data_IF_634096558255
#
_entry.id   IF_634096558255
#
_cell.length_a   1.000
_cell.length_b   1.000
_cell.length_c   1.000
_cell.angle_alpha   90.00
_cell.angle_beta   90.00
_cell.angle_gamma   90.00
#
_symmetry.space_group_name_H-M   'P 1'
#
loop_
_entity.id
_entity.type
_entity.pdbx_description
1 polymer ?
#
# COMPACT_ATOMS: atom_id res chain seq x y z
N UNK A 1 -17.23 91.68 5.79
CA UNK A 1 -16.35 91.10 4.65
C UNK A 1 -16.14 89.63 5.14
N UNK A 2 -16.63 88.68 4.27
CA UNK A 2 -16.42 87.41 5.06
C UNK A 2 -14.94 86.39 5.34
N UNK A 3 -15.01 85.79 6.08
CA UNK A 3 -13.53 85.25 6.97
C UNK A 3 -13.92 83.43 6.46
N UNK A 4 -13.40 83.15 5.45
CA UNK A 4 -13.40 81.71 4.78
C UNK A 4 -12.05 80.71 5.80
N UNK A 5 -12.62 79.94 6.36
CA UNK A 5 -11.96 78.95 6.95
C UNK A 5 -12.12 77.54 5.87
N UNK A 6 -11.19 77.32 5.11
CA UNK A 6 -11.53 75.55 4.50
C UNK A 6 -11.20 74.37 5.48
N UNK A 7 -11.83 73.75 5.41
CA UNK A 7 -11.59 71.96 6.40
C UNK A 7 -11.28 71.59 5.26
N UNK A 8 -10.49 70.64 5.56
CA UNK A 8 -10.21 69.42 4.95
C UNK A 8 -10.54 68.03 5.81
N UNK A 9 -11.73 67.80 4.91
CA UNK A 9 -11.79 66.63 5.64
C UNK A 9 -11.36 65.46 4.87
N UNK A 10 -10.41 64.58 5.36
CA UNK A 10 -9.63 63.18 4.85
C UNK A 10 -10.15 62.37 4.96
N UNK A 11 -10.90 61.57 3.80
CA UNK A 11 -11.59 60.10 4.04
C UNK A 11 -10.73 59.10 3.78
N UNK A 12 -10.83 58.54 5.33
CA UNK A 12 -10.17 57.24 5.36
C UNK A 12 -10.49 55.87 4.64
N UNK A 13 -10.74 55.56 3.63
CA UNK A 13 -11.05 54.38 3.32
C UNK A 13 -10.42 53.11 3.99
N UNK A 14 -11.21 52.43 4.82
CA UNK A 14 -10.48 51.13 5.44
C UNK A 14 -10.89 50.23 4.62
N UNK A 15 -10.28 49.68 3.37
CA UNK A 15 -10.09 48.61 3.09
C UNK A 15 -10.45 47.52 4.06
N UNK A 16 -11.82 46.99 4.57
CA UNK A 16 -11.93 45.80 5.37
C UNK A 16 -11.25 44.63 4.22
N UNK A 17 -10.05 44.07 4.28
CA UNK A 17 -9.75 42.92 3.23
C UNK A 17 -10.39 41.67 4.65
N UNK A 18 -11.78 41.40 4.31
CA UNK A 18 -12.29 39.89 4.72
C UNK A 18 -11.18 39.25 4.75
N UNK A 19 -11.05 39.00 5.65
CA UNK A 19 -10.12 37.06 5.35
C UNK A 19 -11.33 36.23 4.89
N UNK A 20 -10.63 35.94 3.80
CA UNK A 20 -11.44 34.70 2.83
C UNK A 20 -11.40 33.87 4.63
N UNK A 21 -12.43 33.20 4.93
CA UNK A 21 -12.37 31.97 6.20
C UNK A 21 -11.58 31.19 5.45
N UNK A 22 -10.93 30.96 6.53
CA UNK A 22 -9.81 29.10 6.37
C UNK A 22 -10.57 28.43 6.21
N UNK A 23 -10.40 27.37 5.19
CA UNK A 23 -11.08 26.25 4.95
C UNK A 23 -10.57 25.10 6.17
N UNK A 24 -11.71 25.04 7.56
CA UNK A 24 -10.73 23.63 8.69
C UNK A 24 -11.56 22.30 8.23
N UNK A 25 -10.80 21.30 8.97
CA UNK A 25 -10.90 20.02 9.05
C UNK A 25 -10.81 20.04 10.59
N UNK A 26 -11.97 19.40 10.74
CA UNK A 26 -12.12 18.73 12.16
C UNK A 26 -12.51 17.12 12.22
N UNK A 27 -11.59 16.94 12.33
CA UNK A 27 -11.67 15.05 12.85
C UNK A 27 -11.72 14.98 14.09
N UNK A 28 -12.46 13.94 14.39
CA UNK A 28 -13.55 13.12 15.72
C UNK A 28 -12.86 11.92 15.76
N UNK A 29 -12.10 11.52 16.61
CA UNK A 29 -11.62 10.13 16.86
C UNK A 29 -12.66 9.27 17.56
N UNK A 30 -13.76 8.71 17.13
CA UNK A 30 -15.11 7.68 17.89
C UNK A 30 -14.14 6.54 19.34
N UNK A 31 -13.59 6.51 19.18
CA UNK A 31 -13.01 5.90 20.17
C UNK A 31 -11.56 6.35 21.45
N UNK A 32 -12.06 5.31 22.17
CA UNK A 32 -11.13 5.97 23.66
C UNK A 32 -9.31 5.29 23.55
N UNK A 33 -9.15 5.35 22.48
CA UNK A 33 -7.58 4.61 21.85
C UNK A 33 -7.02 5.52 21.54
N UNK A 34 -5.46 5.55 21.66
CA UNK A 34 -4.90 6.96 20.47
C UNK A 34 -4.68 6.53 18.87
N UNK A 35 -5.01 7.01 18.58
CA UNK A 35 -5.03 6.17 16.64
C UNK A 35 -3.64 6.69 16.42
N UNK A 36 -2.32 6.36 16.49
CA UNK A 36 -1.21 6.73 15.79
C UNK A 36 -1.47 6.39 14.55
N UNK A 37 -0.49 7.78 13.63
CA UNK A 37 -0.74 8.06 12.29
C UNK A 37 -1.24 7.83 11.48
N UNK A 38 -2.80 8.02 11.96
CA UNK A 38 -4.05 7.52 10.97
C UNK A 38 -3.86 8.04 9.60
N UNK A 39 -4.62 7.70 8.56
CA UNK A 39 -4.47 8.03 7.98
C UNK A 39 -5.44 8.73 6.98
N UNK A 40 -5.50 9.56 6.45
CA UNK A 40 -6.70 10.61 5.86
C UNK A 40 -6.68 10.79 4.40
N UNK A 41 -7.43 10.78 3.90
CA UNK A 41 -7.79 11.15 1.98
C UNK A 41 -9.30 12.18 1.82
N UNK A 42 -9.01 13.31 1.62
CA UNK A 42 -9.73 14.20 1.06
C UNK A 42 -9.51 14.53 -0.27
N UNK A 43 -10.62 14.46 -1.02
CA UNK A 43 -10.66 14.81 -2.82
C UNK A 43 -10.47 16.14 -2.66
N UNK A 44 -10.19 16.77 -4.00
CA UNK A 44 -10.30 17.56 -4.39
C UNK A 44 -11.68 18.80 -4.31
N UNK A 45 -13.02 17.56 -4.22
CA UNK A 45 -13.78 18.29 -4.10
C UNK A 45 -14.69 18.14 -2.81
N UNK A 46 -14.26 17.40 -1.89
CA UNK A 46 -14.40 17.99 -0.71
C UNK A 46 -13.66 18.92 -0.15
N UNK A 47 -12.60 19.45 -0.44
CA UNK A 47 -12.13 20.24 -0.10
C UNK A 47 -12.52 21.88 -0.38
N UNK A 48 -13.49 21.62 -1.91
CA UNK A 48 -14.10 22.74 -2.43
C UNK A 48 -12.71 23.64 -3.10
N UNK A 49 -11.46 23.06 -3.57
CA UNK A 49 -10.67 23.87 -4.15
C UNK A 49 -11.59 24.71 -5.73
N UNK A 50 -10.68 25.84 -5.43
CA UNK A 50 -10.58 26.78 -6.38
C UNK A 50 -9.51 27.33 -6.93
N UNK A 51 -9.31 26.85 -8.43
CA UNK A 51 -8.32 27.12 -9.40
C UNK A 51 -7.54 25.58 -9.39
N UNK A 52 -6.35 26.18 -10.14
CA UNK A 52 -6.09 24.57 -10.34
C UNK A 52 -4.44 25.38 -10.18
N UNK A 53 -3.91 26.35 -9.61
CA UNK A 53 -2.82 26.46 -9.14
C UNK A 53 -2.24 26.44 -7.74
N UNK A 54 -3.01 26.25 -6.79
CA UNK A 54 -2.72 25.99 -5.50
C UNK A 54 -2.77 24.36 -5.08
N UNK A 55 -2.25 24.71 -4.40
CA UNK A 55 -2.27 23.05 -3.34
C UNK A 55 -2.56 23.13 -1.98
N UNK A 56 -3.53 22.47 -1.20
CA UNK A 56 -4.28 22.41 0.03
C UNK A 56 -2.61 22.16 0.99
N UNK A 57 -2.48 22.69 2.05
CA UNK A 57 -1.29 22.28 2.95
C UNK A 57 -1.82 21.85 4.10
N UNK A 58 -1.74 20.94 5.05
CA UNK A 58 -2.38 21.15 6.19
C UNK A 58 -1.84 21.20 7.64
N UNK A 59 -2.09 21.97 8.50
CA UNK A 59 -1.99 22.67 9.77
C UNK A 59 -2.12 22.64 11.03
N UNK A 60 -1.62 22.78 12.00
CA UNK A 60 -2.19 22.92 13.48
C UNK A 60 -2.36 24.06 13.74
N UNK A 61 -3.49 24.75 14.84
CA UNK A 61 -3.54 26.23 15.14
C UNK A 61 -1.88 26.61 15.78
N UNK A 62 -1.38 26.26 15.75
CA UNK A 62 0.49 27.00 15.97
C UNK A 62 0.76 27.12 14.80
N UNK A 63 0.27 26.68 13.92
CA UNK A 63 1.30 27.32 12.45
C UNK A 63 2.05 25.97 12.37
N UNK A 64 1.96 24.68 12.43
CA UNK A 64 3.49 23.87 12.66
C UNK A 64 2.68 23.50 11.44
N UNK A 65 3.18 22.97 10.48
CA UNK A 65 2.35 21.90 9.44
C UNK A 65 2.64 20.26 9.50
N UNK A 66 1.51 19.77 8.86
CA UNK A 66 1.56 18.30 9.49
C UNK A 66 1.86 17.95 7.41
N UNK A 67 2.23 16.78 7.74
CA UNK A 67 3.41 15.92 6.84
C UNK A 67 2.07 15.27 5.75
N UNK A 68 1.93 15.84 4.47
CA UNK A 68 0.64 15.70 3.74
C UNK A 68 1.37 15.98 2.39
N UNK A 69 0.33 15.50 1.23
CA UNK A 69 0.76 15.58 -0.03
C UNK A 69 -0.48 15.34 -0.60
N UNK A 70 -0.24 15.59 -2.10
CA UNK A 70 -0.90 15.97 -2.93
C UNK A 70 -0.68 14.86 -4.04
N UNK A 71 -2.11 13.93 -4.39
CA UNK A 71 -1.92 12.93 -5.53
C UNK A 71 -2.50 13.02 -6.85
N UNK A 72 -1.85 13.15 -7.55
CA UNK A 72 -2.94 12.95 -9.00
C UNK A 72 -3.21 11.57 -9.27
N UNK A 73 -4.26 11.04 -9.39
CA UNK A 73 -4.67 9.72 -9.35
C UNK A 73 -5.27 9.37 -11.07
N UNK A 74 -5.17 10.26 -11.90
CA UNK A 74 -5.84 9.85 -13.00
C UNK A 74 -5.12 10.24 -14.26
N UNK A 75 -3.45 10.82 -13.55
CA UNK A 75 -2.18 11.58 -14.19
C UNK A 75 -2.59 12.55 -15.25
N UNK A 76 -3.97 13.35 -15.06
CA UNK A 76 -4.30 14.48 -15.66
C UNK A 76 -3.44 15.96 -15.61
N UNK A 77 -2.45 15.68 -14.82
CA UNK A 77 -1.75 16.85 -14.27
C UNK A 77 -2.12 17.49 -13.16
N UNK A 78 -3.09 17.16 -12.56
CA UNK A 78 -3.44 17.85 -11.73
C UNK A 78 -4.10 16.99 -10.33
N UNK A 79 -3.88 17.27 -9.50
CA UNK A 79 -4.45 16.68 -8.08
C UNK A 79 -5.65 16.34 -7.86
N UNK A 80 -5.86 15.56 -7.53
CA UNK A 80 -7.10 14.84 -7.11
C UNK A 80 -7.61 14.87 -5.54
N UNK A 81 -6.72 14.38 -4.78
CA UNK A 81 -6.72 14.22 -3.50
C UNK A 81 -5.50 14.56 -2.89
N UNK A 82 -5.82 15.20 -1.23
CA UNK A 82 -4.80 15.68 -0.26
C UNK A 82 -4.81 14.38 0.74
N UNK A 83 -3.52 13.82 0.97
CA UNK A 83 -2.95 12.51 1.37
C UNK A 83 -2.56 13.33 2.43
N UNK A 84 -2.90 12.79 4.25
CA UNK A 84 -1.84 13.25 5.39
C UNK A 84 -1.95 12.14 6.29
N UNK A 85 -1.01 12.22 7.15
CA UNK A 85 -1.23 11.74 8.54
C UNK A 85 -1.39 12.36 9.80
N UNK A 86 -2.12 11.17 10.60
CA UNK A 86 -2.16 12.62 12.16
C UNK A 86 -2.54 11.49 13.26
N UNK A 87 -1.90 11.71 14.26
CA UNK A 87 -2.03 10.76 15.69
C UNK A 87 -2.89 11.71 16.56
N UNK A 88 -4.06 10.69 16.29
CA UNK A 88 -5.23 11.31 17.52
C UNK A 88 -5.60 10.93 18.83
N UNK A 89 -5.47 11.53 19.44
CA UNK A 89 -5.60 10.76 21.30
C UNK A 89 -7.00 10.13 21.27
N UNK A 90 -6.96 9.70 22.00
CA UNK A 90 -8.39 8.79 22.60
C UNK A 90 -9.70 9.54 22.89
N UNK A 91 -10.64 9.87 22.04
CA UNK A 91 -11.64 10.67 21.73
C UNK A 91 -11.38 11.94 21.18
N UNK A 92 -10.37 11.88 21.12
CA UNK A 92 -9.83 13.48 20.66
C UNK A 92 -10.98 14.04 19.16
N UNK A 93 -11.12 15.54 19.82
CA UNK A 93 -11.75 16.39 18.42
C UNK A 93 -10.80 17.06 18.32
N UNK A 94 -10.27 17.56 16.96
CA UNK A 94 -8.81 18.10 16.47
C UNK A 94 -9.60 18.88 15.57
N UNK A 95 -9.22 20.04 15.37
CA UNK A 95 -9.57 21.25 14.23
C UNK A 95 -8.05 21.64 13.38
N UNK A 96 -7.72 21.32 12.34
CA UNK A 96 -6.85 21.30 11.55
C UNK A 96 -6.92 22.67 10.65
N UNK A 97 -6.00 23.16 10.44
CA UNK A 97 -6.40 24.22 9.30
C UNK A 97 -5.80 24.22 7.80
N UNK A 98 -6.52 24.30 7.01
CA UNK A 98 -6.19 24.52 5.42
C UNK A 98 -5.44 25.82 5.04
N UNK A 99 -3.87 25.95 4.47
CA UNK A 99 -3.32 26.73 4.23
C UNK A 99 -3.47 26.61 2.20
N UNK A 100 -3.24 27.45 1.20
CA UNK A 100 -2.99 27.32 -0.56
C UNK A 100 -2.01 28.00 -0.40
N UNK A 101 -1.16 27.11 -1.39
CA UNK A 101 0.36 27.31 -1.42
C UNK A 101 0.46 27.02 -2.99
N UNK A 102 1.18 27.88 -3.84
CA UNK A 102 2.15 27.17 -5.37
C UNK A 102 2.64 26.28 -4.81
N UNK A 103 2.93 25.54 -5.54
CA UNK A 103 3.38 24.13 -5.60
C UNK A 103 5.46 24.69 -5.60
N UNK A 104 5.83 25.47 -5.56
CA UNK A 104 7.04 25.95 -5.44
C UNK A 104 7.28 26.51 -3.73
N UNK A 105 6.08 26.66 -3.23
CA UNK A 105 6.68 26.97 -1.88
C UNK A 105 5.93 26.06 -0.62
N UNK A 106 5.16 24.95 -1.09
CA UNK A 106 4.72 23.41 -0.71
C UNK A 106 6.21 23.04 0.52
N UNK A 107 6.00 23.09 1.53
CA UNK A 107 6.75 22.66 2.48
C UNK A 107 7.09 20.68 1.99
N UNK A 108 8.20 20.87 2.40
CA UNK A 108 9.13 19.20 2.22
C UNK A 108 8.95 18.99 3.38
N UNK A 109 8.06 17.48 3.23
CA UNK A 109 8.37 16.19 4.58
C UNK A 109 9.46 15.36 4.35
N UNK A 110 9.56 14.63 5.48
CA UNK A 110 10.16 13.81 5.55
C UNK A 110 9.60 12.42 5.16
N UNK A 111 10.06 11.52 4.00
CA UNK A 111 9.93 10.49 2.94
C UNK A 111 9.92 9.11 4.33
N UNK A 112 8.32 8.95 4.27
CA UNK A 112 7.79 7.82 5.00
C UNK A 112 7.54 6.43 4.18
N UNK A 113 7.36 6.89 2.97
CA UNK A 113 7.08 5.83 1.94
C UNK A 113 7.50 5.41 0.61
N UNK A 114 8.12 4.67 -0.15
CA UNK A 114 9.03 4.28 -1.38
C UNK A 114 8.15 3.37 -2.42
N UNK A 115 8.52 3.74 -3.05
CA UNK A 115 8.13 2.66 -4.78
C UNK A 115 9.79 2.56 -5.10
N UNK A 116 10.28 1.68 -5.14
CA UNK A 116 11.49 1.26 -6.45
C UNK A 116 11.09 0.18 -7.25
N UNK A 117 11.13 0.41 -8.23
CA UNK A 117 11.03 0.04 -9.82
C UNK A 117 12.52 0.15 -10.39
N UNK A 118 13.69 -0.41 -10.30
CA UNK A 118 15.17 -0.82 -10.87
C UNK A 118 15.06 -1.80 -11.78
N UNK A 119 15.36 -0.75 -12.77
CA UNK A 119 15.69 -2.11 -13.75
C UNK A 119 16.79 -1.43 -14.66
N UNK A 120 17.95 -2.45 -14.95
CA UNK A 120 18.80 -2.57 -15.75
C UNK A 120 19.06 -2.39 -16.94
N UNK A 121 19.35 -1.07 -17.80
CA UNK A 121 19.40 -0.43 -18.97
C UNK A 121 20.23 -1.02 -19.94
N UNK A 122 21.31 -0.95 -18.63
CA UNK A 122 22.59 -1.19 -19.55
C UNK A 122 23.63 -2.01 -19.02
N UNK A 123 24.47 -2.86 -18.98
CA UNK A 123 25.17 -4.00 -17.85
C UNK A 123 25.76 -2.92 -16.46
N UNK A 124 25.30 -3.14 -15.49
CA UNK A 124 25.59 -2.30 -14.15
C UNK A 124 25.28 -1.16 -14.17
N UNK A 125 24.09 -0.97 -14.89
CA UNK A 125 23.63 0.50 -15.12
C UNK A 125 22.30 0.16 -14.61
N UNK A 126 21.64 0.47 -13.27
CA UNK A 126 19.85 0.23 -12.71
C UNK A 126 19.60 2.09 -13.07
N UNK A 127 18.40 1.95 -13.49
CA UNK A 127 17.73 3.03 -13.84
C UNK A 127 16.06 2.77 -12.96
N UNK A 128 15.92 3.46 -12.37
CA UNK A 128 14.48 3.97 -11.88
C UNK A 128 13.59 4.10 -12.74
N UNK A 129 12.37 3.38 -12.53
CA UNK A 129 11.24 3.38 -13.99
C UNK A 129 9.96 3.64 -13.33
N UNK A 130 9.10 4.77 -13.49
CA UNK A 130 7.93 4.80 -12.92
C UNK A 130 6.79 4.27 -13.71
N UNK A 131 7.57 3.64 -14.86
CA UNK A 131 6.63 2.29 -15.67
C UNK A 131 7.20 1.29 -16.32
N UNK A 132 6.75 0.23 -16.62
CA UNK A 132 7.19 -0.65 -17.30
C UNK A 132 6.39 -1.64 -17.75
N UNK A 133 6.79 -2.17 -19.10
CA UNK A 133 6.06 -3.33 -19.54
C UNK A 133 6.17 -4.52 -20.55
N UNK A 134 5.74 -5.70 -19.99
CA UNK A 134 6.72 -7.00 -20.61
C UNK A 134 5.13 -7.66 -20.82
N UNK A 135 5.65 -8.82 -22.07
CA UNK A 135 4.85 -9.40 -22.55
C UNK A 135 5.20 -10.81 -21.77
N UNK A 136 4.54 -12.12 -22.33
CA UNK A 136 4.48 -13.42 -22.02
C UNK A 136 5.22 -14.17 -22.61
N UNK A 137 6.48 -13.53 -23.39
CA UNK A 137 7.91 -13.64 -24.54
C UNK A 137 8.96 -13.42 -23.34
N UNK A 138 10.26 -14.13 -23.17
CA UNK A 138 11.48 -13.80 -22.92
C UNK A 138 11.14 -13.41 -21.26
N UNK A 139 11.05 -13.90 -20.25
CA UNK A 139 10.49 -13.93 -19.00
C UNK A 139 11.87 -13.43 -18.54
N UNK A 140 12.01 -12.48 -18.09
CA UNK A 140 12.94 -11.47 -17.41
C UNK A 140 13.42 -12.88 -15.78
N UNK A 141 14.13 -13.65 -16.31
CA UNK A 141 14.92 -14.73 -15.61
C UNK A 141 15.93 -15.18 -15.90
N UNK A 142 16.34 -14.89 -17.04
CA UNK A 142 17.78 -15.31 -17.53
C UNK A 142 19.00 -14.43 -16.84
N UNK A 143 20.08 -15.09 -17.62
CA UNK A 143 21.67 -14.45 -17.01
C UNK A 143 21.95 -12.81 -17.10
N UNK A 144 21.23 -12.43 -18.15
CA UNK A 144 20.81 -11.07 -17.82
C UNK A 144 19.43 -10.32 -16.84
N UNK A 145 19.45 -11.20 -15.46
CA UNK A 145 18.27 -10.49 -14.93
C UNK A 145 18.12 -8.84 -14.88
N UNK A 146 17.49 -8.18 -14.95
CA UNK A 146 17.12 -7.05 -15.53
C UNK A 146 16.41 -5.82 -14.15
N UNK A 147 16.44 -6.99 -12.83
CA UNK A 147 14.83 -6.18 -11.86
C UNK A 147 15.91 -6.18 -10.76
N UNK A 148 16.25 -4.83 -10.11
CA UNK A 148 16.67 -4.94 -9.03
C UNK A 148 16.03 -5.80 -7.94
N UNK A 149 15.66 -6.15 -7.53
CA UNK A 149 14.22 -6.61 -6.47
C UNK A 149 13.07 -7.58 -7.26
N UNK A 150 13.45 -8.28 -8.57
CA UNK A 150 12.63 -9.29 -9.20
C UNK A 150 11.49 -8.50 -9.77
N UNK A 151 10.70 -7.28 -9.19
CA UNK A 151 9.96 -6.32 -9.58
C UNK A 151 9.56 -4.73 -9.37
N UNK A 152 8.66 -4.32 -9.25
CA UNK A 152 8.24 -3.34 -8.00
C UNK A 152 8.08 -3.95 -6.53
N UNK A 153 9.08 -2.87 -5.99
CA UNK A 153 8.93 -3.10 -4.54
C UNK A 153 8.56 -1.68 -3.67
N UNK A 154 8.34 -1.91 -2.82
CA UNK A 154 7.56 -0.97 -1.89
C UNK A 154 8.05 -0.79 -0.44
N UNK A 155 7.95 0.26 0.47
CA UNK A 155 8.12 0.00 2.45
C UNK A 155 7.43 1.78 2.46
N UNK A 156 7.84 1.39 3.37
CA UNK A 156 7.47 2.53 4.69
C UNK A 156 8.58 1.95 5.97
N UNK A 157 8.60 3.40 7.18
CA UNK A 157 8.71 3.44 7.97
C UNK A 157 8.95 2.03 8.94
N UNK A 158 7.74 0.99 8.64
CA UNK A 158 7.33 -0.36 9.54
C UNK A 158 7.46 -1.37 9.08
N UNK A 159 7.97 -1.26 7.00
CA UNK A 159 7.78 -2.55 6.65
C UNK A 159 8.21 -2.42 4.97
N UNK A 160 8.10 -3.42 4.56
CA UNK A 160 8.46 -3.59 2.63
C UNK A 160 8.44 -4.40 2.25
N UNK A 161 7.89 -4.43 1.20
CA UNK A 161 7.12 -5.55 0.34
C UNK A 161 8.10 -5.70 -1.43
N UNK A 162 7.58 -6.39 -1.97
CA UNK A 162 7.83 -6.89 -3.50
C UNK A 162 6.66 -7.86 -4.25
N UNK A 163 7.12 -7.45 -5.69
CA UNK A 163 6.16 -8.36 -6.66
C UNK A 163 6.97 -8.65 -7.42
N UNK A 164 6.79 -10.30 -7.89
CA UNK A 164 7.67 -10.75 -8.43
C UNK A 164 7.34 -10.81 -10.03
N UNK A 165 7.66 -9.66 -10.81
CA UNK A 165 7.20 -9.23 -12.36
C UNK A 165 8.01 -9.62 -13.29
N UNK A 166 8.21 -10.91 -12.91
CA UNK A 166 9.14 -11.86 -13.98
C UNK A 166 8.13 -13.25 -14.49
N UNK A 167 7.13 -12.90 -14.38
CA UNK A 167 6.25 -13.79 -14.72
C UNK A 167 5.25 -14.89 -13.52
N UNK A 168 6.34 -14.97 -12.11
CA UNK A 168 4.97 -15.41 -11.18
C UNK A 168 4.77 -15.30 -10.36
N UNK A 169 4.42 -13.60 -10.46
CA UNK A 169 3.33 -13.02 -9.73
C UNK A 169 3.25 -13.28 -7.96
N UNK A 170 4.26 -13.41 -7.66
CA UNK A 170 4.54 -13.66 -6.07
C UNK A 170 4.37 -12.33 -5.22
N UNK A 171 3.87 -12.19 -4.14
CA UNK A 171 3.76 -11.09 -3.35
C UNK A 171 4.83 -11.48 -2.14
N UNK A 172 6.01 -10.87 -1.70
CA UNK A 172 7.24 -11.19 -0.77
C UNK A 172 7.33 -9.86 0.10
N UNK A 173 8.13 -10.32 1.27
CA UNK A 173 7.89 -9.61 2.17
C UNK A 173 9.54 -9.10 2.85
N UNK A 174 9.77 -7.64 3.01
CA UNK A 174 11.11 -7.30 3.58
C UNK A 174 11.20 -7.36 5.02
N UNK A 175 11.64 -8.15 5.91
CA UNK A 175 11.49 -7.23 7.15
C UNK A 175 12.77 -5.96 7.82
N UNK A 176 12.08 -5.02 7.94
CA UNK A 176 12.95 -3.96 8.37
C UNK A 176 13.43 -3.80 9.64
N UNK A 177 14.42 -3.08 10.18
CA UNK A 177 15.05 -2.85 11.50
C UNK A 177 14.63 -1.19 11.46
N UNK A 178 14.66 -0.46 10.68
CA UNK A 178 15.19 0.99 10.61
C UNK A 178 13.52 1.32 9.68
N UNK A 179 13.38 2.88 10.14
CA UNK A 179 12.64 3.56 9.40
C UNK A 179 12.33 4.41 8.13
N UNK A 180 14.18 4.05 7.70
CA UNK A 180 14.82 4.90 6.75
C UNK A 180 14.15 4.27 5.27
N UNK A 181 14.07 4.76 4.36
CA UNK A 181 13.48 4.10 3.16
C UNK A 181 14.95 3.45 2.64
N UNK A 182 15.13 2.31 2.23
CA UNK A 182 16.63 1.61 1.84
C UNK A 182 16.51 0.88 0.76
N UNK A 183 15.15 0.64 0.05
CA UNK A 183 15.01 -0.14 -1.17
C UNK A 183 15.33 0.54 -2.29
N UNK A 184 15.78 2.01 -2.35
CA UNK A 184 16.64 2.12 -3.41
C UNK A 184 17.76 1.74 -3.68
N UNK A 185 19.17 1.70 -2.74
CA UNK A 185 19.90 0.61 -2.98
C UNK A 185 19.83 -0.86 -2.59
N UNK A 186 18.89 -1.33 -2.27
CA UNK A 186 18.80 -2.70 -1.67
C UNK A 186 18.94 -3.85 -3.13
N UNK A 187 19.15 -4.49 -3.29
CA UNK A 187 19.34 -5.70 -4.36
C UNK A 187 20.65 -5.58 -5.54
N UNK A 188 21.51 -4.36 -5.02
CA UNK A 188 22.59 -4.33 -5.99
C UNK A 188 23.90 -4.48 -5.33
N UNK A 189 24.78 -5.01 -6.31
CA UNK A 189 26.01 -5.42 -6.05
C UNK A 189 26.93 -4.22 -5.85
N UNK A 190 28.25 -3.96 -5.63
CA UNK A 190 29.03 -3.05 -6.08
C UNK A 190 29.68 -2.73 -7.17
N UNK A 191 29.20 -3.45 -8.26
CA UNK A 191 29.47 -2.68 -9.27
C UNK A 191 28.60 -2.51 -10.58
N UNK A 192 27.58 -2.44 -9.09
CA UNK A 192 25.70 -2.07 -9.97
C UNK A 192 25.22 -3.13 -11.00
N UNK A 193 25.10 -3.93 -10.64
CA UNK A 193 24.73 -5.37 -11.36
C UNK A 193 23.35 -5.39 -10.24
N UNK A 194 22.18 -6.17 -10.28
CA UNK A 194 21.55 -7.16 -9.56
C UNK A 194 21.25 -8.27 -9.05
N UNK A 195 21.54 -8.22 -8.08
CA UNK A 195 21.52 -9.82 -7.03
C UNK A 195 20.99 -9.89 -6.12
N UNK A 196 20.70 -10.88 -4.89
CA UNK A 196 20.13 -11.02 -4.18
C UNK A 196 20.60 -10.74 -2.91
N UNK A 197 21.71 -9.86 -2.86
CA UNK A 197 21.86 -9.32 -1.85
C UNK A 197 21.30 -9.18 -0.29
N UNK A 198 20.23 -8.80 -0.62
CA UNK A 198 18.89 -8.58 0.83
C UNK A 198 18.49 -10.44 1.27
N UNK A 199 18.92 -11.66 0.75
CA UNK A 199 18.85 -12.80 1.34
C UNK A 199 19.31 -12.26 2.66
N UNK A 200 20.43 -11.98 3.01
CA UNK A 200 21.76 -12.30 4.15
C UNK A 200 20.93 -10.63 5.11
N UNK A 201 20.50 -10.91 6.51
CA UNK A 201 20.59 -10.18 7.57
C UNK A 201 21.60 -8.97 7.36
N UNK A 202 21.26 -7.82 6.82
CA UNK A 202 21.82 -6.49 7.08
C UNK A 202 21.38 -5.48 8.37
N UNK A 203 21.78 -4.66 8.32
CA UNK A 203 21.55 -3.57 9.62
C UNK A 203 19.83 -2.96 9.52
N UNK A 204 19.57 -2.59 7.90
CA UNK A 204 18.19 -2.20 7.25
C UNK A 204 17.56 -3.34 7.36
N UNK A 205 17.60 -4.99 7.64
CA UNK A 205 16.86 -6.21 7.53
C UNK A 205 17.01 -6.59 6.23
N UNK A 206 15.93 -7.91 5.78
CA UNK A 206 16.53 -8.87 5.05
C UNK A 206 15.07 -8.89 4.00
N UNK A 207 14.98 -9.72 3.41
CA UNK A 207 13.82 -10.57 2.74
C UNK A 207 13.66 -11.76 3.72
N UNK A 208 12.80 -12.27 4.27
CA UNK A 208 12.13 -12.85 5.26
C UNK A 208 11.04 -13.84 5.20
N UNK A 209 10.68 -13.91 4.12
CA UNK A 209 9.01 -14.68 3.30
C UNK A 209 9.54 -15.73 2.63
N UNK A 210 9.65 -16.77 2.57
CA UNK A 210 9.57 -18.23 1.84
C UNK A 210 8.16 -18.26 1.26
N UNK A 211 8.30 -17.80 -0.35
CA UNK A 211 6.77 -17.85 -1.08
C UNK A 211 6.57 -19.27 -1.31
N UNK A 212 8.02 -19.94 -1.83
CA UNK A 212 7.28 -21.24 -1.83
C UNK A 212 6.89 -21.43 -3.53
N UNK A 213 6.01 -22.76 -3.17
CA UNK A 213 4.52 -23.38 -4.07
C UNK A 213 3.67 -22.35 -3.69
N UNK A 214 3.05 -21.41 -3.39
CA UNK A 214 2.03 -20.24 -3.18
C UNK A 214 1.99 -19.11 -3.90
N UNK A 215 0.69 -18.11 -3.73
CA UNK A 215 0.87 -17.04 -4.66
C UNK A 215 1.73 -16.24 -3.05
N UNK A 216 2.15 -16.27 -2.12
CA UNK A 216 3.31 -15.50 -1.24
C UNK A 216 1.81 -14.65 -0.23
N UNK A 217 2.50 -13.76 0.47
CA UNK A 217 1.70 -12.88 1.25
C UNK A 217 0.60 -11.78 0.44
N UNK A 218 -0.82 -12.45 0.42
CA UNK A 218 -1.70 -11.36 -0.08
C UNK A 218 -1.34 -10.99 -1.53
N UNK A 219 -0.98 -12.34 -2.58
CA UNK A 219 -0.83 -12.94 -3.79
C UNK A 219 -2.47 -13.28 -4.32
N UNK A 220 -2.79 -13.70 -5.89
CA UNK A 220 -3.63 -13.77 -5.77
C UNK A 220 -3.65 -15.35 -6.95
N UNK A 221 -4.92 -15.60 -6.76
CA UNK A 221 -4.88 -16.95 -7.61
C UNK A 221 -6.60 -16.91 -7.97
N UNK A 222 -6.92 -18.08 -8.66
CA UNK A 222 -8.20 -18.38 -9.21
C UNK A 222 -8.62 -19.96 -8.88
N UNK A 223 -9.60 -20.14 -7.82
CA UNK A 223 -9.71 -21.50 -7.83
C UNK A 223 -11.35 -21.43 -8.76
N UNK A 224 -11.46 -22.81 -9.80
CA UNK A 224 -12.20 -23.08 -10.65
C UNK A 224 -12.44 -24.35 -9.38
N UNK A 225 -13.39 -25.00 -9.81
CA UNK A 225 -13.76 -26.60 -9.24
C UNK A 225 -13.39 -27.05 -8.87
N UNK A 226 -12.29 -27.87 -9.45
CA UNK A 226 -11.14 -28.74 -8.76
C UNK A 226 -9.89 -28.29 -9.11
N UNK A 227 -9.41 -27.03 -9.11
CA UNK A 227 -8.09 -26.61 -9.31
C UNK A 227 -8.15 -25.18 -8.92
N UNK A 228 -6.62 -24.84 -8.45
CA UNK A 228 -6.41 -23.65 -7.42
C UNK A 228 -5.53 -23.19 -8.77
N UNK A 229 -6.00 -22.38 -9.93
CA UNK A 229 -4.48 -21.87 -10.72
C UNK A 229 -4.17 -20.51 -10.60
N UNK A 230 -2.92 -20.51 -10.11
CA UNK A 230 -1.94 -19.50 -9.65
C UNK A 230 -1.75 -18.56 -10.97
N UNK A 231 -1.95 -17.17 -10.20
CA UNK A 231 -1.59 -16.11 -11.46
C UNK A 231 -0.46 -15.56 -11.92
N UNK A 232 0.31 -16.34 -13.48
CA UNK A 232 1.50 -16.37 -13.73
C UNK A 232 1.99 -17.80 -13.64
N UNK A 233 3.19 -18.14 -13.76
CA UNK A 233 3.41 -19.21 -13.92
C UNK A 233 4.52 -19.84 -13.46
N UNK A 234 5.21 -21.51 -13.28
CA UNK A 234 6.50 -22.30 -12.12
C UNK A 234 7.92 -21.11 -13.12
N UNK A 235 8.79 -21.15 -12.21
CA UNK A 235 10.06 -21.05 -12.16
C UNK A 235 10.42 -21.87 -13.61
N UNK A 236 10.37 -22.99 -13.85
CA UNK A 236 10.35 -24.03 -15.18
C UNK A 236 10.07 -23.43 -16.06
N UNK A 237 9.00 -22.97 -16.37
CA UNK A 237 8.23 -22.22 -17.51
C UNK A 237 8.72 -20.79 -17.88
N UNK A 238 9.45 -20.50 -19.44
CA UNK A 238 9.49 -19.23 -19.66
C UNK A 238 9.10 -18.64 -20.61
N UNK A 239 7.40 -18.67 -20.81
CA UNK A 239 6.32 -18.23 -21.46
C UNK A 239 5.57 -18.22 -20.45
N UNK A 240 4.50 -17.11 -20.20
CA UNK A 240 3.63 -16.44 -19.22
C UNK A 240 2.26 -16.77 -20.30
N UNK A 241 1.32 -16.98 -19.37
CA UNK A 241 -0.11 -17.22 -19.27
C UNK A 241 -1.13 -15.61 -19.44
N UNK A 242 -0.07 -14.64 -19.59
CA UNK A 242 -0.63 -13.20 -19.36
C UNK A 242 0.03 -12.79 -20.24
N UNK A 243 -0.55 -12.28 -21.25
CA UNK A 243 -0.43 -11.65 -22.69
C UNK A 243 0.66 -10.54 -22.31
N UNK A 244 0.55 -9.81 -21.43
CA UNK A 244 0.89 -8.33 -21.29
C UNK A 244 0.67 -7.75 -19.53
N UNK A 245 2.01 -7.59 -18.67
CA UNK A 245 2.17 -7.37 -17.61
C UNK A 245 2.32 -5.75 -17.28
N UNK A 246 1.73 -4.78 -16.64
CA UNK A 246 2.47 -3.83 -16.71
C UNK A 246 2.57 -3.32 -15.23
N UNK A 247 3.49 -2.13 -15.06
CA UNK A 247 3.84 -1.49 -13.94
C UNK A 247 3.53 0.03 -13.68
N UNK A 248 2.83 0.91 -13.34
CA UNK A 248 2.73 2.33 -13.10
C UNK A 248 3.06 3.07 -11.48
N UNK A 249 4.25 3.33 -11.18
CA UNK A 249 3.78 4.42 -10.27
C UNK A 249 2.67 5.90 -10.71
N UNK A 250 1.64 5.64 -10.05
CA UNK A 250 0.39 6.48 -9.74
C UNK A 250 1.26 7.92 -8.71
N UNK A 251 1.25 7.40 -7.58
CA UNK A 251 1.71 8.73 -6.20
C UNK A 251 2.58 8.14 -5.71
N UNK A 252 3.51 9.10 -5.39
CA UNK A 252 4.68 8.65 -4.35
C UNK A 252 4.72 10.10 -3.68
N UNK A 253 5.08 9.94 -2.38
CA UNK A 253 4.89 10.93 -1.34
C UNK A 253 5.52 10.46 -0.19
N UNK A 254 5.64 11.76 0.83
CA UNK A 254 6.02 11.50 2.28
C UNK A 254 4.91 10.95 3.40
N UNK A 255 3.87 10.27 2.52
CA UNK A 255 2.72 9.79 3.62
C UNK A 255 2.23 8.78 2.91
N UNK A 256 2.06 8.47 1.59
CA UNK A 256 1.27 8.04 0.55
C UNK A 256 2.28 7.50 -0.39
N UNK A 257 2.64 6.04 -0.87
CA UNK A 257 2.76 5.83 -2.44
C UNK A 257 1.68 4.71 -2.70
N UNK A 258 1.31 4.63 -4.07
CA UNK A 258 -0.08 4.04 -4.66
C UNK A 258 0.82 3.51 -6.38
N UNK A 259 0.60 2.37 -6.59
CA UNK A 259 0.84 2.01 -8.03
C UNK A 259 0.32 1.07 -8.66
N UNK A 260 0.41 0.89 -9.37
CA UNK A 260 -1.04 0.13 -10.47
C UNK A 260 -0.10 -1.36 -10.75
N UNK A 261 -0.52 -2.48 -10.93
CA UNK A 261 -0.34 -3.55 -11.56
C UNK A 261 -1.23 -4.07 -12.41
N UNK A 262 -1.36 -4.17 -14.29
CA UNK A 262 -2.31 -4.33 -14.73
C UNK A 262 -1.86 -5.50 -15.76
N UNK A 263 -2.83 -6.56 -15.51
CA UNK A 263 -2.46 -7.92 -16.09
C UNK A 263 -3.59 -8.43 -17.51
N UNK A 264 -3.52 -8.02 -18.49
CA UNK A 264 -3.86 -8.33 -19.59
C UNK A 264 -4.19 -9.43 -20.46
N UNK A 265 -5.39 -9.94 -20.10
CA UNK A 265 -5.89 -11.27 -20.96
C UNK A 265 -4.55 -12.99 -20.34
N UNK A 266 -5.10 -12.81 -19.10
CA UNK A 266 -4.74 -13.90 -17.97
C UNK A 266 -5.53 -15.01 -18.77
N UNK A 267 -4.73 -16.01 -19.12
CA UNK A 267 -5.41 -17.43 -19.42
C UNK A 267 -5.86 -18.35 -18.45
N UNK A 268 -7.28 -18.26 -18.30
CA UNK A 268 -7.89 -19.09 -17.03
C UNK A 268 -8.38 -20.18 -18.12
N UNK A 269 -7.93 -21.68 -18.34
CA UNK A 269 -8.21 -22.34 -19.12
C UNK A 269 -8.93 -22.26 -20.65
N UNK A 270 -8.30 -21.39 -21.25
CA UNK A 270 -8.90 -20.28 -22.52
C UNK A 270 -9.79 -19.65 -22.56
N UNK A 271 -10.41 -18.98 -20.74
CA UNK A 271 -10.85 -18.11 -21.11
C UNK A 271 -9.90 -16.47 -20.47
N UNK A 272 -10.24 -15.84 -21.33
CA UNK A 272 -8.98 -14.75 -20.94
C UNK A 272 -9.79 -13.58 -20.10
N UNK A 273 -8.93 -13.28 -18.79
CA UNK A 273 -8.79 -12.12 -17.76
C UNK A 273 -8.49 -11.30 -18.13
N UNK A 274 -8.56 -9.90 -17.73
CA UNK A 274 -8.09 -9.02 -17.29
C UNK A 274 -7.85 -8.35 -15.79
N UNK A 275 -6.89 -8.27 -15.49
CA UNK A 275 -6.81 -7.69 -13.96
C UNK A 275 -6.10 -7.15 -13.53
N UNK A 276 -6.80 -5.62 -12.70
CA UNK A 276 -6.12 -4.31 -12.41
C UNK A 276 -5.98 -4.29 -11.05
N UNK A 277 -4.79 -4.06 -10.59
CA UNK A 277 -4.55 -4.20 -8.94
C UNK A 277 -3.94 -2.43 -9.11
N UNK A 278 -4.53 -2.39 -7.74
CA UNK A 278 -4.17 -1.06 -7.04
C UNK A 278 -3.49 -1.22 -5.81
N UNK A 279 -2.45 -1.39 -5.62
CA UNK A 279 -1.13 -1.05 -4.25
C UNK A 279 -1.14 0.38 -3.47
N UNK A 280 -1.63 -0.07 -2.48
CA UNK A 280 -1.43 1.56 -1.41
C UNK A 280 -0.81 1.15 -0.38
N UNK A 281 0.07 2.20 0.06
CA UNK A 281 1.09 1.72 1.34
C UNK A 281 0.95 3.18 2.01
N UNK A 282 0.67 3.07 2.85
CA UNK A 282 0.30 4.54 3.84
C UNK A 282 1.81 4.41 4.99
N UNK A 283 2.55 5.63 5.22
CA UNK A 283 3.47 5.80 6.21
C UNK A 283 2.79 5.71 8.34
N UNK A 284 3.77 4.77 8.89
CA UNK A 284 3.09 4.30 9.96
C UNK A 284 2.60 2.98 10.19
N UNK A 285 2.00 2.60 9.00
CA UNK A 285 1.08 1.27 8.87
C UNK A 285 1.79 -0.02 8.46
N UNK A 286 1.74 -1.18 9.61
CA UNK A 286 2.41 -2.39 8.98
C UNK A 286 1.92 -3.23 8.39
N UNK A 287 1.71 -2.33 6.86
CA UNK A 287 0.82 -3.57 5.95
C UNK A 287 0.74 -1.88 4.32
N UNK A 288 -0.22 -2.94 3.54
CA UNK A 288 -0.52 -1.83 2.84
C UNK A 288 -2.01 -2.24 2.21
N UNK A 289 -2.65 -1.99 1.16
CA UNK A 289 -3.93 -1.98 0.70
C UNK A 289 -4.25 -2.31 -0.54
N UNK A 290 -5.11 -3.35 -0.61
CA UNK A 290 -4.75 -3.91 -2.09
C UNK A 290 -6.29 -3.80 -2.47
N UNK A 291 -6.70 -3.37 -3.68
CA UNK A 291 -7.91 -3.35 -4.67
C UNK A 291 -7.58 -3.88 -5.51
N UNK A 292 -8.50 -4.85 -6.52
CA UNK A 292 -8.33 -5.66 -7.64
C UNK A 292 -9.72 -5.28 -8.06
N UNK A 293 -9.55 -5.00 -9.81
CA UNK A 293 -10.98 -5.01 -10.44
C UNK A 293 -10.50 -6.05 -11.75
N UNK A 294 -11.17 -7.01 -12.32
CA UNK A 294 -11.40 -7.86 -12.94
C UNK A 294 -12.37 -7.83 -14.30
N UNK A 295 -12.16 -8.19 -15.56
CA UNK A 295 -13.12 -8.40 -15.81
C UNK A 295 -13.72 -9.69 -15.90
N UNK A 296 -14.88 -10.16 -16.37
CA UNK A 296 -15.97 -11.02 -15.82
C UNK A 296 -14.94 -12.34 -15.60
N UNK A 297 -15.19 -12.74 -14.68
CA UNK A 297 -14.48 -14.32 -14.33
C UNK A 297 -15.14 -15.46 -15.07
N UNK A 298 -14.25 -16.41 -15.65
CA UNK A 298 -15.44 -17.67 -15.89
C UNK A 298 -16.49 -18.25 -15.15
N UNK A 299 -17.41 -18.88 -15.66
CA UNK A 299 -18.38 -19.46 -14.92
C UNK A 299 -17.51 -20.43 -13.61
N UNK A 300 -18.39 -20.39 -12.52
CA UNK A 300 -17.85 -21.30 -11.48
C UNK A 300 -16.66 -20.77 -10.89
N UNK A 301 -15.40 -19.92 -11.49
CA UNK A 301 -14.63 -19.50 -10.97
C UNK A 301 -14.56 -18.40 -10.21
N UNK A 302 -13.55 -18.24 -9.12
CA UNK A 302 -13.20 -17.15 -7.48
C UNK A 302 -12.42 -16.81 -7.63
N UNK A 303 -12.45 -15.85 -7.22
CA UNK A 303 -11.05 -15.09 -6.94
C UNK A 303 -10.28 -15.62 -5.53
N UNK A 304 -9.01 -15.74 -5.66
CA UNK A 304 -8.09 -16.45 -4.61
C UNK A 304 -7.51 -15.46 -3.85
N UNK A 305 -7.00 -14.83 -2.46
CA UNK A 305 -5.81 -14.37 -1.90
C UNK A 305 -5.46 -15.34 -0.91
N UNK A 306 -4.53 -14.99 -0.16
CA UNK A 306 -4.37 -15.77 0.95
C UNK A 306 -2.63 -15.77 1.62
N UNK A 307 -2.48 -16.27 2.51
CA UNK A 307 -1.37 -16.26 3.27
C UNK A 307 -0.13 -17.82 2.99
N UNK A 308 1.06 -17.36 2.56
CA UNK A 308 1.96 -18.62 2.22
C UNK A 308 2.04 -18.87 4.00
N UNK A 309 2.17 -20.78 4.16
CA UNK A 309 2.23 -21.19 5.70
C UNK A 309 3.05 -22.72 5.25
N UNK A 310 3.80 -22.38 4.48
CA UNK A 310 5.52 -23.85 3.97
C UNK A 310 6.08 -23.56 5.39
N UNK A 311 6.38 -22.58 6.00
CA UNK A 311 6.85 -22.79 7.56
C UNK A 311 5.91 -22.80 8.41
N UNK A 312 4.83 -22.47 8.32
CA UNK A 312 3.84 -22.14 9.28
C UNK A 312 3.29 -23.86 9.71
N UNK A 313 3.89 -24.11 11.28
CA UNK A 313 3.59 -25.17 11.90
C UNK A 313 2.30 -24.79 13.68
N UNK A 314 2.35 -23.44 13.47
CA UNK A 314 1.48 -22.90 14.63
C UNK A 314 0.30 -22.96 14.25
N UNK A 315 -1.25 -22.91 15.00
CA UNK A 315 -2.66 -22.91 14.57
C UNK A 315 -2.65 -21.54 13.87
N UNK A 316 -3.58 -21.85 12.73
CA UNK A 316 -3.96 -20.73 11.52
C UNK A 316 -5.17 -20.03 12.67
N UNK A 317 -5.58 -18.75 13.01
CA UNK A 317 -6.49 -17.73 13.77
C UNK A 317 -7.18 -17.07 12.45
N UNK A 318 -8.55 -17.34 12.67
CA UNK A 318 -9.26 -16.37 11.70
C UNK A 318 -10.56 -16.37 13.14
N UNK A 319 -10.59 -14.86 12.70
CA UNK A 319 -11.56 -13.91 13.70
C UNK A 319 -12.43 -12.70 13.10
N UNK A 320 -13.28 -12.70 13.73
CA UNK A 320 -14.70 -11.85 12.88
C UNK A 320 -14.75 -10.83 13.48
N UNK A 321 -14.85 -9.71 12.98
CA UNK A 321 -14.67 -8.10 13.82
C UNK A 321 -16.08 -7.59 13.45
N UNK A 322 -17.64 -7.28 14.58
CA UNK A 322 -18.53 -6.87 14.39
C UNK A 322 -19.39 -6.98 13.11
N UNK A 323 -19.16 -8.07 12.53
CA UNK A 323 -19.52 -8.72 11.51
C UNK A 323 -19.39 -8.06 10.14
N UNK A 324 -18.16 -7.25 10.40
CA UNK A 324 -17.72 -6.05 8.57
C UNK A 324 -16.52 -6.86 8.74
N UNK A 325 -15.89 -7.51 9.32
CA UNK A 325 -14.41 -8.26 8.51
C UNK A 325 -14.09 -8.91 9.32
N UNK A 326 -13.26 -9.79 8.41
CA UNK A 326 -12.48 -11.46 8.68
C UNK A 326 -11.01 -10.98 8.76
N UNK A 327 -10.20 -11.26 10.00
CA UNK A 327 -9.03 -11.68 9.50
C UNK A 327 -8.29 -12.83 8.96
N UNK A 328 -7.20 -13.39 8.65
CA UNK A 328 -6.93 -14.76 8.59
C UNK A 328 -5.23 -14.17 9.32
N UNK A 329 -4.90 -14.72 10.24
CA UNK A 329 -3.72 -14.70 10.88
C UNK A 329 -2.50 -16.05 10.91
N UNK A 330 -1.42 -15.72 10.78
CA UNK A 330 -0.36 -17.07 10.88
C UNK A 330 0.70 -15.77 11.38
N UNK A 331 1.08 -16.80 12.76
CA UNK A 331 2.64 -16.18 13.27
C UNK A 331 2.99 -17.45 14.04
N UNK A 332 4.52 -17.86 13.48
CA UNK A 332 5.77 -18.35 14.20
C UNK A 332 6.95 -17.95 13.63
N UNK A 333 7.59 -19.14 13.70
CA UNK A 333 9.31 -18.94 13.00
C UNK A 333 9.14 -19.73 11.63
N UNK A 334 8.30 -18.33 10.58
CA UNK A 334 8.17 -18.54 10.01
C UNK A 334 8.45 -17.73 9.27
N UNK A 335 9.85 -16.93 9.01
CA UNK A 335 10.84 -16.40 8.56
C UNK A 335 11.79 -17.48 7.17
N UNK A 336 12.29 -17.03 6.18
CA UNK A 336 13.04 -17.92 5.22
C UNK A 336 13.86 -19.26 6.03
N UNK A 337 14.34 -18.75 7.04
CA UNK A 337 15.26 -19.89 7.89
C UNK A 337 15.04 -20.82 8.98
N UNK A 338 13.48 -19.79 9.27
CA UNK A 338 12.79 -20.26 10.77
C UNK A 338 13.70 -19.84 11.72
N UNK A 339 14.42 -18.96 11.49
CA UNK A 339 15.36 -18.51 13.24
C UNK A 339 14.46 -17.23 13.39
N UNK A 340 13.88 -16.58 12.94
CA UNK A 340 12.83 -14.91 14.01
C UNK A 340 11.09 -15.55 13.49
N UNK A 341 10.43 -15.14 14.71
CA UNK A 341 9.00 -15.11 14.62
C UNK A 341 8.67 -14.36 13.79
N UNK A 342 7.75 -14.70 12.75
CA UNK A 342 6.90 -13.64 12.13
C UNK A 342 5.41 -13.47 11.98
N UNK A 343 5.26 -12.45 11.87
CA UNK A 343 3.51 -12.87 11.65
C UNK A 343 3.18 -12.21 10.79
N UNK A 344 1.62 -12.52 9.93
CA UNK A 344 1.37 -12.42 8.48
C UNK A 344 -0.62 -12.23 8.71
N UNK A 345 -0.83 -11.54 7.88
CA UNK A 345 -2.56 -11.14 8.30
C UNK A 345 -2.89 -10.78 6.99
N UNK A 346 -4.36 -11.23 6.76
CA UNK A 346 -5.16 -10.39 5.75
C UNK A 346 -6.25 -9.89 6.85
N UNK A 347 -7.00 -8.32 6.27
CA UNK A 347 -8.10 -8.33 7.06
C UNK A 347 -9.14 -8.45 5.84
N UNK A 348 -10.22 -9.18 5.24
CA UNK A 348 -11.19 -8.71 4.39
C UNK A 348 -12.43 -8.69 4.51
N UNK A 349 -13.26 -7.65 4.40
CA UNK A 349 -14.45 -7.38 4.35
C UNK A 349 -15.31 -8.61 4.40
N UNK A 350 -16.01 -8.88 5.31
CA UNK A 350 -16.90 -10.23 5.90
C UNK A 350 -17.99 -10.23 4.39
N UNK A 351 -18.61 -9.51 3.63
CA UNK A 351 -18.73 -9.35 2.56
C UNK A 351 -18.55 -9.61 2.04
N UNK A 352 -17.37 -9.52 1.57
CA UNK A 352 -16.59 -9.84 0.53
C UNK A 352 -15.81 -11.55 0.54
N UNK A 353 -15.96 -11.97 1.61
CA UNK A 353 -15.35 -13.74 1.74
C UNK A 353 -16.29 -14.54 1.69
N UNK A 354 -16.20 -15.41 1.20
CA UNK A 354 -16.94 -16.33 0.55
C UNK A 354 -16.95 -17.76 1.79
N UNK A 355 -15.75 -18.07 1.60
CA UNK A 355 -15.08 -18.75 2.45
C UNK A 355 -13.46 -19.17 2.39
N UNK A 356 -12.78 -19.25 3.89
CA UNK A 356 -11.24 -19.69 3.73
C UNK A 356 -10.99 -21.72 3.29
N UNK A 357 -9.66 -21.90 3.07
CA UNK A 357 -9.22 -22.78 3.04
C UNK A 357 -8.25 -23.61 3.25
N UNK A 358 -7.29 -24.46 3.30
CA UNK A 358 -5.78 -24.78 2.81
C UNK A 358 -5.51 -25.56 2.19
N UNK A 359 -4.80 -24.87 0.82
CA UNK A 359 -4.32 -25.82 -0.17
C UNK A 359 -3.98 -27.05 0.39
N UNK A 360 -3.40 -28.03 -0.93
CA UNK A 360 -2.57 -29.30 -0.32
C UNK A 360 -1.64 -28.97 0.05
N UNK A 361 -1.04 -30.03 1.24
CA UNK A 361 0.72 -29.85 1.15
C UNK A 361 1.43 -30.72 0.48
N UNK A 362 1.32 -31.26 -0.89
CA UNK A 362 1.95 -31.92 -1.15
C UNK A 362 1.30 -32.18 -3.01
N UNK A 363 1.74 -32.63 -3.90
CA UNK A 363 1.58 -32.48 -5.42
C UNK A 363 1.78 -31.84 -6.42
N UNK A 364 1.38 -30.92 -6.86
CA UNK A 364 1.46 -29.95 -8.23
C UNK A 364 0.63 -28.50 -7.74
N UNK A 365 0.97 -27.40 -8.25
CA UNK A 365 0.07 -26.17 -8.20
C UNK A 365 0.84 -25.29 -6.80
N UNK A 366 -0.48 -24.52 -6.44
CA UNK A 366 -0.38 -24.08 -4.94
C UNK A 366 -0.71 -24.93 -3.90
N UNK A 367 0.60 -24.84 -3.08
CA UNK A 367 0.52 -25.84 -1.96
C UNK A 367 0.81 -24.83 -0.67
N UNK A 368 0.68 -25.72 0.74
CA UNK A 368 1.02 -24.97 2.09
C UNK A 368 0.18 -23.40 2.06
N UNK A 369 -0.94 -23.17 1.99
CA UNK A 369 -1.47 -21.75 1.51
C UNK A 369 -2.93 -21.68 2.54
N UNK A 370 -2.90 -21.08 3.29
CA UNK A 370 -4.23 -20.31 3.42
C UNK A 370 -4.88 -19.18 2.52
N UNK A 371 -5.58 -19.73 2.17
CA UNK A 371 -6.48 -19.74 1.10
C UNK A 371 -8.17 -18.47 1.38
N UNK A 372 -8.07 -17.58 1.05
CA UNK A 372 -9.58 -17.16 0.99
C UNK A 372 -10.20 -17.00 -0.43
N UNK A 373 -11.60 -17.39 -0.43
CA UNK A 373 -12.24 -17.04 -1.51
C UNK A 373 -13.07 -15.80 -1.06
N UNK A 374 -13.25 -14.89 -2.32
CA UNK A 374 -13.55 -13.52 -2.68
C UNK A 374 -14.79 -13.52 -3.36
N UNK A 375 -15.27 -12.90 -3.57
CA UNK A 375 -16.80 -12.53 -4.23
C UNK A 375 -16.42 -10.96 -3.68
N UNK A 376 -16.52 -10.08 -5.63
CA UNK A 376 -16.71 -8.76 -5.40
C UNK A 376 -17.80 -8.29 -5.06
N UNK A 377 -17.06 -6.88 -4.21
CA UNK A 377 -18.15 -5.67 -3.93
C UNK A 377 -18.60 -4.83 -5.43
N UNK A 378 -18.78 -3.76 -4.75
CA UNK A 378 -18.95 -2.68 -5.87
C UNK A 378 -18.08 -2.10 -7.04
N UNK A 379 -17.11 -1.97 -6.21
CA UNK A 379 -16.05 -1.83 -7.07
C UNK A 379 -14.58 -2.57 -7.04
N UNK A 380 -15.26 -3.78 -7.22
CA UNK A 380 -14.23 -5.05 -6.89
C UNK A 380 -13.89 -5.66 -5.94
N UNK A 381 -12.77 -6.34 -5.76
CA UNK A 381 -12.45 -7.27 -4.62
C UNK A 381 -11.29 -5.98 -3.97
N UNK A 382 -11.16 -6.26 -2.36
CA UNK A 382 -10.52 -5.81 -1.72
C UNK A 382 -9.94 -5.97 -0.39
N UNK A 383 -8.79 -5.86 0.11
CA UNK A 383 -8.02 -6.29 1.68
C UNK A 383 -6.97 -5.09 2.14
N UNK A 384 -6.70 -5.63 3.41
CA UNK A 384 -5.61 -5.66 4.10
C UNK A 384 -4.44 -6.76 3.95
N UNK A 385 -3.28 -6.05 3.72
CA UNK A 385 -2.20 -6.87 4.11
C UNK A 385 -1.45 -6.56 5.17
N UNK A 386 -0.88 -7.44 6.23
CA UNK A 386 -0.19 -6.87 7.35
C UNK A 386 0.93 -7.67 7.63
N UNK A 387 2.39 -7.36 8.11
CA UNK A 387 3.48 -8.30 8.46
C UNK A 387 3.74 -7.51 9.75
N UNK A 388 4.22 -8.59 10.08
CA UNK A 388 5.50 -8.08 11.93
C UNK A 388 6.14 -8.90 11.99
N UNK A 389 7.51 -8.57 11.88
CA UNK A 389 8.61 -9.63 12.45
C UNK A 389 9.43 -9.17 13.20
N UNK A 390 10.02 -9.99 14.80
CA UNK A 390 10.41 -9.74 15.74
C UNK A 390 11.62 -8.81 15.49
N UNK A 391 12.44 -8.67 14.54
CA UNK A 391 13.62 -7.73 14.67
C UNK A 391 13.14 -6.21 14.39
N UNK A 392 11.81 -5.89 14.04
CA UNK A 392 11.87 -4.55 13.71
C UNK A 392 10.71 -3.93 14.85
N UNK A 393 9.92 -4.98 15.87
CA UNK A 393 9.34 -3.78 16.87
C UNK A 393 9.44 -5.27 18.10
N UNK A 394 10.18 -4.87 18.76
CA UNK A 394 10.39 -6.06 19.95
C UNK A 394 9.28 -6.96 20.12
N UNK A 395 7.53 -6.44 20.47
CA UNK A 395 6.60 -6.98 20.97
C UNK A 395 6.62 -8.19 19.58
N UNK A 396 6.72 -7.82 18.76
CA UNK A 396 6.16 -9.26 17.12
C UNK A 396 6.81 -10.19 17.50
N UNK A 397 7.80 -10.38 18.50
CA UNK A 397 8.60 -12.01 19.01
C UNK A 397 7.21 -12.63 19.70
N UNK A 398 6.16 -12.07 20.01
CA UNK A 398 5.01 -12.74 20.90
C UNK A 398 3.38 -12.47 20.34
N UNK A 399 2.75 -13.69 19.55
CA UNK A 399 2.22 -13.96 19.11
C UNK A 399 0.87 -12.99 18.95
N UNK A 400 0.39 -13.01 20.89
CA UNK A 400 -0.81 -12.14 21.17
C UNK A 400 -0.98 -10.77 21.15
N UNK A 401 0.37 -9.80 20.51
CA UNK A 401 0.65 -8.64 20.48
C UNK A 401 0.77 -8.47 18.66
N UNK A 402 1.01 -9.41 18.31
CA UNK A 402 1.03 -9.48 16.35
C UNK A 402 -0.48 -9.19 16.49
N UNK A 403 -1.52 -10.50 17.13
CA UNK A 403 -3.13 -10.69 16.71
C UNK A 403 -3.82 -9.14 17.47
N UNK A 404 -3.25 -8.52 18.09
CA UNK A 404 -3.82 -7.50 18.84
C UNK A 404 -3.75 -6.22 17.72
N UNK A 405 -2.54 -5.82 17.41
CA UNK A 405 -2.16 -5.69 16.30
C UNK A 405 -2.96 -5.45 14.70
N UNK A 406 -3.84 -6.42 14.54
CA UNK A 406 -4.68 -6.97 13.54
C UNK A 406 -5.94 -6.53 14.39
N UNK A 407 -5.90 -6.73 15.32
CA UNK A 407 -7.34 -6.65 16.13
C UNK A 407 -7.39 -4.94 16.08
N UNK A 408 -6.80 -4.21 16.29
CA UNK A 408 -5.89 -2.83 16.73
C UNK A 408 -6.49 -1.88 15.29
N UNK A 409 -6.42 -2.49 14.06
CA UNK A 409 -6.59 -2.04 12.81
C UNK A 409 -8.01 -2.54 12.21
N UNK A 410 -8.69 -3.71 12.55
CA UNK A 410 -9.71 -3.66 12.63
C UNK A 410 -11.12 -3.14 13.13
N UNK A 411 -11.02 -2.32 14.59
CA UNK A 411 -11.06 -1.59 15.47
C UNK A 411 -11.11 -0.55 14.31
N UNK A 412 -10.10 0.17 14.10
CA UNK A 412 -10.32 1.84 13.35
C UNK A 412 -10.97 1.79 12.20
N UNK A 413 -11.04 0.60 11.45
CA UNK A 413 -12.08 0.30 10.27
C UNK A 413 -13.50 0.15 10.56
N UNK A 414 -13.90 -0.29 11.33
CA UNK A 414 -14.80 -0.27 12.21
C UNK A 414 -15.54 0.83 12.58
N UNK A 415 -15.05 1.91 13.49
CA UNK A 415 -15.25 3.07 14.12
C UNK A 415 -14.29 4.04 12.99
N UNK A 416 -14.24 4.30 11.99
CA UNK A 416 -13.53 5.73 11.05
C UNK A 416 -13.72 6.83 12.03
N UNK A 417 -12.83 7.47 11.99
CA UNK A 417 -12.60 9.00 12.28
C UNK A 417 -13.66 9.87 11.36
N UNK A 418 -14.18 10.33 12.24
CA UNK A 418 -15.58 11.06 11.59
C UNK A 418 -14.43 12.74 11.01
N UNK A 419 -15.25 12.90 10.02
CA UNK A 419 -13.99 13.99 9.34
C UNK A 419 -15.18 15.13 9.01
N UNK A 420 -15.47 16.22 9.48
CA UNK A 420 -16.08 17.32 9.38
C UNK A 420 -15.32 18.51 8.52
N UNK A 421 -15.54 19.59 6.80
CA UNK A 421 -14.75 20.35 6.38
C UNK A 421 -15.77 21.43 6.64
N UNK A 422 -15.32 22.39 7.05
CA UNK A 422 -16.14 24.00 7.59
C UNK A 422 -15.40 24.95 6.23
#
# INVERSE_FOLDING_TARGET
MRIIYFLWALVFVLSSCKEKPSTSIVLKNPINEERVDESFRLSRMELRAVGDELLPVVKKADGTYIPCQVDDMDQDGLWDELAFVYTLGGHETVELLLDWMSAADYPVFERRTNIRYGKMTSPGQVEELSSDTHGKQNLPRSVNYPYQMDGPAWENDKVGFRHYFDGRNCRDLFGKRVSEMVLDTVGLRADGYPDNTYQVLREWGCDILSVANSFGLGGIAIQLQDTLLRMGVEQKDTVDIIDSSHFEVIAEGPVRSVFRLDFTRWDVLGTKVDVHETVTIWAGKNGYEEEIRTSPLPENAVLVTGLVANNNTKEFVEKQYAGKWVSMITHDKQTVNKDYELGMALLIPKDQLVETFHAPDEGNGILKTWCAKLKPGNNGYRYQVYAGWELGVDDFSKREEFIRLVDTYADYLNHPVSIHIN
#
